data_IF_450522543077
#
_entry.id   IF_450522543077
#
_cell.length_a   1.000
_cell.length_b   1.000
_cell.length_c   1.000
_cell.angle_alpha   90.00
_cell.angle_beta   90.00
_cell.angle_gamma   90.00
#
_symmetry.space_group_name_H-M   'P 1'
#
loop_
_entity.id
_entity.type
_entity.pdbx_description
1 polymer ?
#
# COMPACT_ATOMS: atom_id res chain seq x y z
N UNK A 1 -25.16 7.55 -8.75
CA UNK A 1 -23.92 8.23 -8.47
C UNK A 1 -23.40 7.95 -9.68
N UNK A 2 -21.99 9.48 -9.69
CA UNK A 2 -21.28 9.89 -10.71
C UNK A 2 -20.04 8.86 -10.47
N UNK A 3 -19.61 7.76 -11.00
CA UNK A 3 -17.74 7.36 -11.03
C UNK A 3 -16.80 8.24 -11.13
N UNK A 4 -15.80 8.55 -10.09
CA UNK A 4 -15.14 9.10 -9.25
C UNK A 4 -13.99 9.51 -11.04
N UNK A 5 -14.09 10.49 -11.65
CA UNK A 5 -13.13 11.02 -12.42
C UNK A 5 -11.70 10.39 -12.00
N UNK A 6 -10.96 9.18 -12.00
CA UNK A 6 -9.89 9.48 -11.68
C UNK A 6 -8.69 9.81 -13.02
N UNK A 7 -7.79 10.58 -12.12
CA UNK A 7 -6.77 10.91 -12.92
C UNK A 7 -6.52 12.06 -13.95
N UNK A 8 -5.97 13.23 -13.32
CA UNK A 8 -5.41 14.19 -14.30
C UNK A 8 -4.12 14.72 -13.81
N UNK A 9 -3.13 14.33 -14.05
CA UNK A 9 -1.94 15.06 -14.00
C UNK A 9 -1.43 15.40 -12.45
N UNK A 10 -0.61 14.38 -11.91
CA UNK A 10 -0.35 14.11 -10.57
C UNK A 10 0.70 15.42 -10.21
N UNK A 11 1.70 15.90 -10.89
CA UNK A 11 2.38 17.20 -10.06
C UNK A 11 1.59 18.48 -10.15
N UNK A 12 0.74 18.41 -10.83
CA UNK A 12 -0.62 19.90 -11.51
C UNK A 12 -1.40 19.70 -9.84
N UNK A 13 -1.83 18.09 -9.36
CA UNK A 13 -2.61 17.75 -8.57
C UNK A 13 -2.15 18.11 -7.21
N UNK A 14 -0.70 17.81 -7.25
CA UNK A 14 0.08 17.66 -5.87
C UNK A 14 0.18 19.30 -5.34
N UNK A 15 0.42 20.46 -6.53
CA UNK A 15 0.86 21.76 -6.17
C UNK A 15 -0.59 22.32 -5.90
N UNK A 16 -1.73 22.04 -6.09
CA UNK A 16 -3.21 22.26 -5.63
C UNK A 16 -3.44 21.72 -4.55
N UNK A 17 -3.18 20.56 -4.40
CA UNK A 17 -3.64 19.51 -2.82
C UNK A 17 -3.15 20.62 -1.99
N UNK A 18 -1.64 20.50 -1.87
CA UNK A 18 -0.58 21.47 -1.03
C UNK A 18 -1.24 23.23 -0.64
N UNK A 19 -1.55 23.60 -2.29
CA UNK A 19 -2.35 25.03 -1.88
C UNK A 19 -3.36 25.48 -1.15
N UNK A 20 -4.52 23.77 -1.72
CA UNK A 20 -5.57 23.86 -0.17
C UNK A 20 -5.27 23.48 1.15
N UNK A 21 -4.30 22.99 1.22
CA UNK A 21 -3.67 22.63 2.32
C UNK A 21 -3.38 23.42 3.33
N UNK A 22 -2.54 24.16 2.81
CA UNK A 22 -1.97 25.69 2.98
C UNK A 22 -3.39 26.81 3.52
N UNK A 23 -4.42 26.37 2.90
CA UNK A 23 -5.49 28.04 2.87
C UNK A 23 -6.49 27.12 4.40
N UNK A 24 -6.30 25.86 4.39
CA UNK A 24 -7.65 25.20 5.56
C UNK A 24 -6.97 25.52 7.03
N UNK A 25 -8.01 25.51 7.85
CA UNK A 25 -7.41 25.25 8.96
C UNK A 25 -7.22 23.94 9.42
N UNK A 26 -6.33 23.48 10.71
CA UNK A 26 -5.54 22.28 11.11
C UNK A 26 -6.55 21.20 10.60
N UNK A 27 -7.77 21.60 11.76
CA UNK A 27 -9.05 19.95 11.43
C UNK A 27 -9.41 20.17 10.18
N UNK A 28 -9.26 21.42 9.47
CA UNK A 28 -9.64 20.94 8.02
C UNK A 28 -8.68 20.05 7.28
N UNK A 29 -7.90 20.34 7.38
CA UNK A 29 -6.36 19.77 6.73
C UNK A 29 -5.95 18.27 7.03
N UNK A 30 -6.45 17.70 8.23
CA UNK A 30 -6.90 16.52 8.82
C UNK A 30 -7.28 16.16 8.16
N UNK A 31 -8.81 16.23 8.11
CA UNK A 31 -9.95 15.48 7.47
C UNK A 31 -9.88 15.19 6.22
N UNK A 32 -8.98 16.10 5.71
CA UNK A 32 -9.04 15.92 3.80
C UNK A 32 -7.74 15.03 3.76
N UNK A 33 -6.71 14.95 4.36
CA UNK A 33 -5.40 13.86 4.63
C UNK A 33 -5.62 12.50 4.95
N UNK A 34 -7.07 12.23 5.97
CA UNK A 34 -7.65 11.00 6.40
C UNK A 34 -8.51 10.48 5.44
N UNK A 35 -9.02 11.24 4.34
CA UNK A 35 -10.03 11.00 3.05
C UNK A 35 -8.90 10.52 1.94
N UNK A 36 -7.39 10.59 2.08
CA UNK A 36 -6.48 10.11 1.01
C UNK A 36 -6.44 8.91 0.96
N UNK A 37 -5.74 8.10 0.04
CA UNK A 37 -5.02 6.80 0.13
C UNK A 37 -3.58 6.99 0.80
N UNK A 38 -3.33 6.29 1.79
CA UNK A 38 -2.15 6.41 3.00
C UNK A 38 -1.15 6.72 2.15
N UNK A 39 -0.58 6.85 0.70
CA UNK A 39 0.27 6.88 -0.10
C UNK A 39 0.35 8.16 -0.30
N UNK A 40 -0.84 9.05 -1.25
CA UNK A 40 -0.89 9.73 -1.35
C UNK A 40 -0.95 11.18 -0.41
N UNK A 41 -1.35 10.89 1.06
CA UNK A 41 -0.99 10.82 2.12
C UNK A 41 0.42 11.53 2.46
N UNK A 42 0.91 10.25 2.88
CA UNK A 42 2.42 10.39 3.41
C UNK A 42 3.24 11.42 1.85
N UNK A 43 3.23 11.42 0.52
CA UNK A 43 3.79 11.55 -0.38
C UNK A 43 3.34 13.71 -0.23
N UNK A 44 2.48 13.87 0.04
CA UNK A 44 1.82 15.56 0.23
C UNK A 44 1.90 15.60 1.66
N UNK A 45 2.59 15.08 2.89
CA UNK A 45 3.36 15.32 4.19
C UNK A 45 4.85 15.50 3.63
N UNK A 46 5.16 14.71 3.02
CA UNK A 46 6.69 14.88 2.26
C UNK A 46 7.02 16.59 1.92
N UNK A 47 6.13 16.83 0.81
CA UNK A 47 6.30 18.36 0.34
C UNK A 47 6.18 19.07 1.40
N UNK A 48 5.11 19.33 2.63
CA UNK A 48 5.31 19.96 3.86
C UNK A 48 6.43 20.77 4.52
N UNK A 49 6.43 21.57 5.02
CA UNK A 49 7.38 22.12 5.83
C UNK A 49 7.48 21.47 7.05
N UNK A 50 8.52 21.33 7.56
CA UNK A 50 8.65 20.31 8.75
C UNK A 50 7.97 20.42 9.90
N UNK A 51 8.04 22.11 10.20
CA UNK A 51 7.32 22.50 11.77
C UNK A 51 5.54 22.23 11.11
N UNK A 52 5.51 22.64 9.64
CA UNK A 52 3.36 22.70 9.37
C UNK A 52 3.26 20.51 9.57
N UNK A 53 4.29 20.24 9.25
CA UNK A 53 4.10 18.42 8.99
C UNK A 53 3.42 18.12 10.05
N UNK A 54 4.51 18.16 11.59
CA UNK A 54 4.81 17.94 12.72
C UNK A 54 3.62 18.36 13.40
N UNK A 55 3.05 19.85 12.83
CA UNK A 55 1.82 20.59 13.94
C UNK A 55 0.62 19.45 13.21
N UNK A 56 0.50 19.34 12.34
CA UNK A 56 -0.52 18.33 11.51
C UNK A 56 -0.27 16.87 12.35
N UNK A 57 0.47 16.07 12.29
CA UNK A 57 0.45 15.20 12.98
C UNK A 57 0.36 15.15 14.49
N UNK A 58 0.62 16.24 15.39
CA UNK A 58 0.09 16.07 16.55
C UNK A 58 -0.95 15.80 16.67
N UNK A 59 -1.52 16.71 16.17
CA UNK A 59 -3.28 16.76 16.16
C UNK A 59 -4.44 15.37 15.42
N UNK A 60 -3.23 14.44 14.87
CA UNK A 60 -3.36 13.64 14.34
C UNK A 60 -4.02 11.91 15.24
N UNK A 61 -4.52 10.90 14.97
CA UNK A 61 -4.80 9.80 15.85
C UNK A 61 -3.61 9.16 16.36
N UNK A 62 -2.99 8.99 17.38
CA UNK A 62 -1.63 8.22 17.65
C UNK A 62 -0.78 7.09 17.22
N UNK A 63 -2.43 6.55 16.92
CA UNK A 63 -2.05 5.12 15.33
C UNK A 63 -1.83 5.05 14.02
N UNK A 64 -2.24 6.20 13.53
CA UNK A 64 -2.07 6.46 12.29
C UNK A 64 -1.04 7.40 12.26
N UNK A 65 -0.71 8.26 13.26
CA UNK A 65 0.62 8.99 13.07
C UNK A 65 2.10 8.16 13.13
N UNK A 66 1.97 6.46 14.04
CA UNK A 66 2.74 5.86 13.89
C UNK A 66 2.81 5.41 13.01
N UNK A 67 2.38 4.60 12.00
CA UNK A 67 2.00 4.43 10.64
C UNK A 67 2.67 5.04 9.80
N UNK A 68 2.14 6.54 9.81
CA UNK A 68 2.78 7.46 9.00
C UNK A 68 4.03 7.57 9.36
N UNK A 69 4.20 7.89 10.51
CA UNK A 69 5.66 7.73 10.99
C UNK A 69 6.97 7.21 10.34
N UNK A 70 6.10 5.39 9.86
CA UNK A 70 7.00 4.55 9.92
C UNK A 70 7.10 4.18 8.25
N UNK A 71 6.46 5.39 7.47
CA UNK A 71 6.62 5.10 5.93
C UNK A 71 7.26 6.91 5.60
N UNK A 72 6.83 7.35 6.41
CA UNK A 72 7.91 8.78 6.24
C UNK A 72 9.45 8.86 5.82
N UNK A 73 9.77 7.68 6.34
CA UNK A 73 11.40 7.28 6.41
C UNK A 73 11.86 6.70 5.00
N UNK A 74 10.93 6.27 4.27
CA UNK A 74 11.61 5.59 3.11
C UNK A 74 11.71 7.28 1.93
N UNK A 75 12.88 6.73 1.03
CA UNK A 75 12.85 7.89 -0.05
C UNK A 75 11.98 7.15 -0.95
N UNK A 76 11.68 8.58 -1.70
CA UNK A 76 10.09 8.32 -2.78
C UNK A 76 10.45 7.53 -3.76
N UNK A 77 12.01 7.29 -4.30
CA UNK A 77 11.90 6.43 -5.53
C UNK A 77 12.37 4.90 -5.17
N UNK A 78 11.98 4.64 -3.74
CA UNK A 78 12.24 3.06 -3.32
C UNK A 78 10.79 2.96 -3.04
N UNK A 79 11.03 1.41 -2.78
CA UNK A 79 9.97 0.27 -2.80
C UNK A 79 8.78 1.10 -1.74
N UNK A 80 9.94 1.52 -0.65
CA UNK A 80 9.43 1.76 0.47
C UNK A 80 8.48 3.34 0.53
N UNK A 81 9.23 3.93 -0.48
CA UNK A 81 8.29 4.94 -0.56
C UNK A 81 7.09 5.11 -1.39
N UNK A 82 6.78 4.01 -2.34
CA UNK A 82 6.34 3.43 -2.81
C UNK A 82 5.02 2.64 -2.61
N UNK A 83 5.24 2.17 -1.10
CA UNK A 83 4.53 0.72 -0.66
C UNK A 83 3.00 1.64 -0.05
N UNK A 84 1.93 1.11 -0.60
CA UNK A 84 0.57 1.00 0.41
C UNK A 84 0.79 -0.32 1.93
N UNK A 85 1.09 0.18 3.07
CA UNK A 85 0.37 -0.90 4.05
C UNK A 85 -0.85 -1.53 3.68
N UNK A 86 -1.65 -1.05 3.11
CA UNK A 86 -2.96 -1.41 2.72
C UNK A 86 -2.92 -2.72 2.03
N UNK A 87 -3.28 -4.00 2.62
CA UNK A 87 -3.13 -4.92 2.07
C UNK A 87 -3.89 -6.50 2.87
N UNK A 88 -4.86 -7.00 2.15
CA UNK A 88 -5.34 -8.38 2.56
C UNK A 88 -4.41 -9.28 3.00
N UNK A 89 -4.33 -8.94 4.30
CA UNK A 89 -2.97 -9.93 5.32
C UNK A 89 -4.27 -11.08 5.36
N UNK A 90 -3.63 -12.24 5.78
CA UNK A 90 -4.21 -13.81 6.42
C UNK A 90 -3.27 -14.69 6.51
N UNK A 91 -3.73 -15.09 7.81
CA UNK A 91 -2.93 -15.90 8.38
C UNK A 91 -2.63 -17.40 7.36
N UNK A 92 -2.14 -18.66 7.89
CA UNK A 92 -2.36 -19.91 6.97
C UNK A 92 -3.09 -20.69 7.67
N UNK A 93 -3.92 -20.38 9.27
CA UNK A 93 -4.70 -20.94 9.36
C UNK A 93 -6.35 -20.28 8.91
N UNK A 94 -6.53 -19.33 7.91
CA UNK A 94 -7.74 -18.92 7.69
C UNK A 94 -8.22 -19.45 6.67
N UNK A 95 -9.35 -19.74 6.67
CA UNK A 95 -10.26 -20.57 5.70
C UNK A 95 -10.25 -19.62 4.49
N UNK A 96 -10.09 -20.57 2.80
CA UNK A 96 -10.62 -19.68 1.58
C UNK A 96 -12.08 -18.73 1.75
N UNK A 97 -12.77 -19.45 2.70
CA UNK A 97 -14.14 -18.55 2.84
C UNK A 97 -13.67 -16.99 3.97
N UNK A 98 -12.76 -17.26 4.83
CA UNK A 98 -12.42 -16.18 5.77
C UNK A 98 -11.85 -15.03 4.67
N UNK A 99 -10.85 -15.59 3.78
CA UNK A 99 -10.67 -15.00 2.80
C UNK A 99 -11.42 -13.88 1.54
N UNK A 100 -12.31 -14.45 1.47
CA UNK A 100 -13.26 -14.16 0.18
C UNK A 100 -14.07 -13.21 0.92
N UNK A 101 -14.45 -13.58 2.02
CA UNK A 101 -15.45 -12.38 2.90
C UNK A 101 -14.14 -11.10 3.55
N UNK A 102 -12.87 -11.48 3.37
CA UNK A 102 -12.39 -10.40 3.35
C UNK A 102 -12.51 -9.43 2.60
N UNK A 103 -12.07 -10.22 1.80
CA UNK A 103 -12.45 -9.51 -0.18
C UNK A 103 -13.75 -8.66 -0.24
N UNK A 104 -15.16 -9.32 0.43
CA UNK A 104 -15.88 -8.23 0.04
C UNK A 104 -16.01 -7.04 1.19
N UNK A 105 -15.56 -7.31 2.52
CA UNK A 105 -16.10 -6.41 3.37
C UNK A 105 -14.80 -5.08 3.02
N UNK A 106 -13.81 -5.36 1.80
CA UNK A 106 -12.69 -4.27 1.65
C UNK A 106 -12.95 -3.54 1.03
N UNK A 107 -12.85 -2.26 0.25
CA UNK A 107 -13.07 -1.29 -0.57
C UNK A 107 -12.01 -0.82 -1.35
N UNK A 108 -10.73 -2.09 -1.22
CA UNK A 108 -9.20 -1.39 -2.13
C UNK A 108 -9.72 -1.67 -3.35
N UNK A 109 -8.21 -1.05 -3.92
CA UNK A 109 -8.20 -0.84 -5.30
C UNK A 109 -8.14 -2.36 -5.57
N UNK A 110 -8.22 -2.49 -7.42
CA UNK A 110 -8.45 -4.41 -8.26
C UNK A 110 -7.07 -4.71 -7.80
N UNK A 111 -5.73 -3.83 -8.45
CA UNK A 111 -4.63 -3.98 -7.56
C UNK A 111 -4.63 -5.06 -6.86
N UNK A 112 -4.20 -4.57 -5.64
CA UNK A 112 -4.60 -5.27 -4.16
C UNK A 112 -5.29 -6.08 -3.90
N UNK A 113 -6.83 -6.10 -4.67
CA UNK A 113 -8.04 -7.67 -4.49
C UNK A 113 -7.54 -8.48 -4.87
N UNK A 114 -6.76 -8.81 -6.07
CA UNK A 114 -6.37 -9.93 -6.55
C UNK A 114 -4.97 -11.31 -6.45
N UNK A 115 -5.17 -9.88 -5.19
CA UNK A 115 -3.45 -11.20 -4.39
C UNK A 115 -3.21 -10.60 -2.93
N UNK A 116 -3.70 -11.81 -2.43
CA UNK A 116 -3.89 -11.75 -0.64
C UNK A 116 -2.41 -12.17 0.18
N UNK A 117 -1.52 -11.48 0.94
CA UNK A 117 -0.92 -11.49 1.69
C UNK A 117 -1.05 -13.17 2.64
N UNK A 118 -0.03 -13.51 2.98
CA UNK A 118 -0.12 -14.74 3.90
C UNK A 118 1.24 -14.17 5.17
N UNK A 119 1.16 -14.45 6.49
CA UNK A 119 1.88 -13.97 7.15
C UNK A 119 1.77 -14.71 8.79
N UNK A 120 2.63 -15.15 9.22
CA UNK A 120 2.42 -15.59 11.00
C UNK A 120 1.78 -14.46 11.70
N UNK A 121 1.18 -14.71 12.73
CA UNK A 121 0.46 -13.94 13.39
C UNK A 121 1.60 -12.95 14.02
N UNK A 122 1.61 -12.11 14.62
CA UNK A 122 0.08 -11.34 14.40
C UNK A 122 -0.24 -10.77 12.87
N UNK A 123 -1.35 -10.27 12.29
CA UNK A 123 -1.26 -9.95 10.60
C UNK A 123 -1.43 -8.56 10.63
N UNK A 124 -1.54 -7.78 12.26
CA UNK A 124 -1.53 -6.33 11.80
C UNK A 124 -0.04 -5.95 12.24
N UNK A 125 0.58 -4.64 11.73
CA UNK A 125 2.24 -4.00 11.51
C UNK A 125 2.53 -3.34 13.02
N UNK A 126 3.48 -4.26 13.53
CA UNK A 126 4.37 -5.22 12.60
C UNK A 126 4.22 -6.51 12.58
N UNK A 127 4.17 -6.96 11.45
CA UNK A 127 3.20 -7.95 10.85
C UNK A 127 4.32 -9.22 11.78
N UNK A 128 3.77 -10.54 11.73
CA UNK A 128 4.14 -12.52 11.56
C UNK A 128 5.53 -11.92 10.30
N UNK A 129 6.19 -13.17 10.92
CA UNK A 129 6.77 -13.43 9.18
C UNK A 129 5.88 -13.63 7.88
N UNK A 130 6.23 -12.95 7.08
CA UNK A 130 5.92 -13.16 5.59
C UNK A 130 5.68 -14.96 5.39
N UNK A 131 4.91 -15.48 4.64
CA UNK A 131 4.92 -17.07 3.80
C UNK A 131 4.73 -17.15 2.47
N UNK A 132 4.65 -15.95 1.72
CA UNK A 132 4.01 -15.79 0.93
C UNK A 132 2.61 -14.86 0.25
N UNK A 133 2.07 -15.74 -0.56
CA UNK A 133 0.84 -14.67 -1.36
C UNK A 133 -0.19 -15.84 -2.07
N UNK A 134 -1.38 -15.33 -2.27
CA UNK A 134 -2.77 -16.21 -2.73
C UNK A 134 -3.21 -15.35 -3.67
N UNK A 135 -3.31 -15.98 -4.80
CA UNK A 135 -4.28 -14.64 -5.84
C UNK A 135 -5.89 -15.41 -5.75
N UNK A 136 -6.55 -14.35 -5.93
CA UNK A 136 -7.72 -14.66 -6.26
C UNK A 136 -8.39 -15.97 -6.96
N UNK A 137 -7.96 -15.82 -8.11
CA UNK A 137 -8.07 -17.24 -8.48
C UNK A 137 -7.53 -18.29 -8.19
N UNK A 138 -6.82 -18.07 -7.41
CA UNK A 138 -6.67 -19.38 -6.74
C UNK A 138 -7.56 -20.10 -5.85
N UNK A 139 -7.92 -18.91 -4.89
CA UNK A 139 -8.67 -19.25 -3.74
C UNK A 139 -10.26 -19.62 -4.61
N UNK A 140 -10.57 -18.91 -5.72
CA UNK A 140 -11.90 -18.94 -6.37
C UNK A 140 -12.22 -20.93 -6.73
N UNK A 141 -11.02 -21.87 -6.48
CA UNK A 141 -10.78 -23.07 -7.43
C UNK A 141 -11.04 -24.15 -5.91
N UNK A 142 -10.59 -23.70 -5.05
CA UNK A 142 -10.84 -24.19 -3.89
C UNK A 142 -12.19 -24.35 -2.93
N UNK A 143 -12.30 -25.46 -1.97
CA UNK A 143 -13.74 -25.54 -1.45
C UNK A 143 -13.81 -24.45 -0.60
N UNK A 144 -14.47 -23.79 0.18
CA UNK A 144 -14.37 -22.63 0.95
C UNK A 144 -14.26 -23.19 2.35
N UNK A 145 -13.79 -24.56 2.93
CA UNK A 145 -13.67 -24.66 3.69
C UNK A 145 -11.96 -25.77 3.71
N UNK A 146 -11.16 -25.03 2.85
CA UNK A 146 -9.90 -25.27 2.74
C UNK A 146 -9.10 -24.45 3.16
N UNK A 147 -7.93 -24.75 3.96
CA UNK A 147 -6.94 -23.80 4.69
C UNK A 147 -6.40 -23.11 3.31
N UNK A 148 -6.19 -21.68 4.14
CA UNK A 148 -4.99 -20.83 2.81
C UNK A 148 -3.88 -21.25 2.92
N UNK A 149 -2.79 -22.21 3.83
CA UNK A 149 -2.00 -22.46 3.53
C UNK A 149 -1.78 -23.48 2.16
N UNK A 150 -2.73 -24.27 2.07
CA UNK A 150 -2.70 -25.50 0.93
C UNK A 150 -2.38 -24.52 -0.28
N UNK A 151 -2.81 -22.84 -0.75
CA UNK A 151 -3.08 -22.39 -1.16
C UNK A 151 -1.79 -21.07 -1.89
N UNK A 152 -0.55 -21.16 -0.63
CA UNK A 152 0.11 -20.34 -0.75
C UNK A 152 1.36 -20.67 -1.72
N UNK A 153 1.30 -19.56 -2.62
CA UNK A 153 2.44 -19.22 -4.01
C UNK A 153 3.74 -19.00 -2.94
N UNK A 154 4.74 -19.62 -2.93
CA UNK A 154 6.05 -19.54 -2.15
C UNK A 154 7.10 -18.65 -2.76
N UNK A 155 6.66 -19.16 -4.26
CA UNK A 155 8.03 -18.46 -5.26
C UNK A 155 8.04 -16.99 -5.81
N UNK A 156 7.11 -16.85 -5.39
CA UNK A 156 6.50 -15.26 -5.48
C UNK A 156 7.74 -14.08 -4.96
N UNK A 157 8.89 -13.34 -5.80
CA UNK A 157 9.63 -12.76 -4.82
C UNK A 157 9.03 -11.67 -4.21
N UNK A 158 9.76 -11.29 -3.45
CA UNK A 158 9.47 -9.92 -2.52
C UNK A 158 10.61 -9.06 -2.56
N UNK A 159 10.27 -7.78 -2.66
CA UNK A 159 11.09 -6.58 -2.08
C UNK A 159 11.65 -6.10 -0.82
N UNK A 160 12.59 -5.78 -0.85
CA UNK A 160 12.90 -4.53 0.13
C UNK A 160 13.07 -3.28 0.16
N UNK A 161 13.21 -2.94 0.94
CA UNK A 161 12.40 -1.13 0.61
C UNK A 161 13.11 -0.13 0.62
N UNK A 162 14.49 -0.36 0.02
CA UNK A 162 15.79 0.61 -0.49
C UNK A 162 15.33 -0.43 -1.76
N UNK A 163 14.79 -1.21 -2.28
CA UNK A 163 15.00 -1.54 -3.57
C UNK A 163 14.47 -0.60 -4.40
N UNK A 164 15.04 -0.13 -5.70
CA UNK A 164 15.11 0.83 -6.32
C UNK A 164 13.55 0.74 -7.54
N UNK A 165 13.23 1.80 -7.65
CA UNK A 165 11.75 1.79 -9.10
C UNK A 165 11.78 0.71 -9.96
N UNK A 166 13.57 0.87 -10.56
CA UNK A 166 13.43 -0.07 -11.78
C UNK A 166 13.55 -1.62 -11.47
N UNK A 167 14.20 -1.95 -10.07
CA UNK A 167 14.15 -3.13 -9.29
C UNK A 167 12.42 -3.55 -9.28
N UNK A 168 11.60 -2.94 -8.70
CA UNK A 168 10.25 -2.94 -8.67
C UNK A 168 9.31 -3.01 -9.75
N UNK A 169 9.50 -2.27 -11.04
CA UNK A 169 9.29 -2.43 -12.31
C UNK A 169 9.58 -3.77 -12.79
N UNK A 170 10.99 -4.09 -13.13
CA UNK A 170 11.46 -5.73 -13.56
C UNK A 170 10.79 -6.89 -13.05
N UNK A 171 10.56 -6.45 -11.12
CA UNK A 171 10.16 -7.50 -10.86
C UNK A 171 8.79 -7.93 -11.13
N UNK A 172 7.38 -6.65 -10.83
CA UNK A 172 6.35 -6.87 -11.23
C UNK A 172 6.42 -7.63 -12.74
N UNK A 173 7.01 -7.08 -13.54
CA UNK A 173 7.01 -7.40 -15.27
C UNK A 173 7.58 -8.66 -15.19
N UNK A 174 8.64 -9.17 -14.87
CA UNK A 174 9.22 -10.65 -14.76
C UNK A 174 8.57 -11.44 -14.75
N UNK A 175 7.34 -11.10 -13.44
CA UNK A 175 6.57 -12.45 -12.78
C UNK A 175 5.34 -11.98 -13.18
N UNK A 176 4.86 -11.20 -13.66
CA UNK A 176 3.28 -10.87 -14.01
C UNK A 176 2.48 -10.41 -12.86
N UNK A 177 3.19 -9.91 -11.99
CA UNK A 177 2.93 -9.19 -10.79
C UNK A 177 1.62 -8.10 -10.81
N UNK A 178 0.51 -7.81 -10.49
CA UNK A 178 -0.12 -6.49 -10.17
C UNK A 178 -0.20 -6.40 -8.89
N UNK A 179 0.84 -7.06 -7.70
CA UNK A 179 1.31 -6.30 -6.32
C UNK A 179 2.26 -7.35 -6.30
N UNK A 180 3.69 -6.63 -5.33
CA UNK A 180 4.37 -7.30 -5.18
C UNK A 180 4.86 -7.11 -3.20
N UNK A 181 5.00 -8.46 -2.32
CA UNK A 181 5.13 -7.42 -1.08
C UNK A 181 6.65 -7.28 -0.70
N UNK A 182 6.35 -6.06 0.23
CA UNK A 182 7.62 -5.75 0.36
C UNK A 182 8.11 -5.97 1.66
N UNK A 183 9.20 -6.80 2.15
CA UNK A 183 9.22 -6.97 3.47
C UNK A 183 10.41 -6.63 3.96
N UNK A 184 10.75 -6.32 5.74
CA UNK A 184 12.01 -6.37 6.25
C UNK A 184 13.07 -7.38 6.48
N UNK A 185 14.40 -6.93 7.06
CA UNK A 185 15.42 -7.63 7.03
C UNK A 185 14.55 -9.32 7.70
N UNK A 186 14.12 -8.89 8.51
CA UNK A 186 13.11 -10.13 9.19
C UNK A 186 12.05 -10.76 8.59
N UNK A 187 11.96 -10.83 7.51
CA UNK A 187 10.98 -10.97 6.73
C UNK A 187 9.61 -10.62 7.14
N UNK A 188 9.13 -9.99 7.65
CA UNK A 188 7.72 -9.21 8.28
C UNK A 188 7.56 -8.01 6.87
N UNK A 189 6.34 -8.27 6.75
CA UNK A 189 5.69 -7.61 5.63
C UNK A 189 5.54 -6.47 6.02
N UNK A 190 5.89 -4.98 5.50
CA UNK A 190 5.98 -4.20 5.96
C UNK A 190 4.58 -3.03 4.94
N UNK A 191 4.50 -3.81 4.14
CA UNK A 191 3.61 -3.24 3.16
C UNK A 191 3.46 -3.67 1.52
N UNK A 192 3.01 -3.49 0.33
CA UNK A 192 2.74 -3.56 -1.51
C UNK A 192 3.09 -2.30 -2.19
N UNK A 193 3.79 -2.69 -3.50
CA UNK A 193 3.68 -2.15 -4.15
C UNK A 193 3.00 -2.65 -5.37
N UNK A 194 1.80 -1.79 -5.87
CA UNK A 194 0.96 -2.17 -7.21
C UNK A 194 1.88 -2.22 -8.30
N UNK A 195 1.45 -2.37 -9.33
CA UNK A 195 1.43 -2.28 -10.69
C UNK A 195 1.23 -0.61 -11.33
N UNK A 196 0.31 -0.05 -10.93
CA UNK A 196 -0.25 0.88 -11.37
C UNK A 196 0.36 2.44 -10.52
N UNK A 197 0.76 1.87 -9.65
CA UNK A 197 1.74 2.79 -8.98
C UNK A 197 3.19 3.19 -9.15
N UNK A 198 3.85 2.13 -9.45
CA UNK A 198 5.08 2.23 -10.76
C UNK A 198 4.47 2.72 -12.09
N UNK A 199 3.48 2.78 -12.93
CA UNK A 199 3.26 2.83 -14.18
C UNK A 199 2.86 4.33 -13.72
N UNK A 200 2.25 5.18 -13.30
CA UNK A 200 2.30 6.34 -12.40
C UNK A 200 3.70 7.21 -12.09
N UNK A 201 4.32 6.72 -11.38
CA UNK A 201 5.51 7.27 -11.28
C UNK A 201 6.53 7.41 -12.52
N UNK A 202 6.60 6.16 -13.41
CA UNK A 202 7.19 5.98 -14.97
C UNK A 202 7.13 6.76 -15.67
N UNK A 203 5.29 7.68 -15.76
CA UNK A 203 4.93 8.85 -17.25
C UNK A 203 4.88 9.75 -16.58
N UNK A 204 5.35 10.24 -14.75
CA UNK A 204 5.46 11.76 -14.79
C UNK A 204 7.14 11.79 -14.71
N UNK A 205 7.96 10.63 -14.22
CA UNK A 205 9.22 10.80 -14.63
C UNK A 205 9.89 11.13 -16.30
N UNK A 206 9.01 10.68 -17.09
CA UNK A 206 9.28 10.43 -18.85
C UNK A 206 8.65 12.27 -19.00
N UNK A 207 7.91 13.08 -18.71
CA UNK A 207 7.59 14.14 -18.77
C UNK A 207 8.39 15.71 -18.32
N UNK A 208 9.20 14.83 -17.35
CA UNK A 208 10.27 15.82 -16.59
C UNK A 208 11.70 15.98 -17.73
#
# INVERSE_FOLDING_TARGET
PPRSTQSRSSAASDVYKRQILNQLDTADAIEVLQEMEIDDEIDLLKELEPVQREMLLSEMDPENVRQIRSLLKYSEDTAGGMMTPEAIVLTPESTVADAIARLRDTDLPPAISVRLFVTESPIQAPTGKYLGSVTLARLLREPPTGAVADCIDHDVPTLFPDASEKEVAGILARYDLLAVAVVDPMERLLGVVTVDDVIIRLTEGAES
#
